data_IF_095873516913
#
_entry.id   IF_095873516913
#
_cell.length_a   1.000
_cell.length_b   1.000
_cell.length_c   1.000
_cell.angle_alpha   90.00
_cell.angle_beta   90.00
_cell.angle_gamma   90.00
#
_symmetry.space_group_name_H-M   'P 1'
#
loop_
_entity.id
_entity.type
_entity.pdbx_description
1 polymer ?
#
# COMPACT_ATOMS: atom_id res chain seq x y z
N UNK A 1 16.08 -16.95 6.60
CA UNK A 1 17.12 -15.60 6.89
C UNK A 1 16.94 -15.12 8.19
N UNK A 2 18.32 -14.75 8.85
CA UNK A 2 18.35 -14.53 9.85
C UNK A 2 17.53 -13.21 11.04
N UNK A 3 16.70 -13.51 11.78
CA UNK A 3 16.11 -12.04 12.31
C UNK A 3 16.91 -11.66 13.55
N UNK A 4 17.37 -10.18 13.61
CA UNK A 4 18.00 -9.30 14.32
C UNK A 4 17.03 -9.04 15.44
N UNK A 5 17.34 -9.66 16.79
CA UNK A 5 15.85 -9.11 17.41
C UNK A 5 16.89 -9.03 18.44
N UNK A 6 16.83 -7.83 19.75
CA UNK A 6 17.25 -7.58 21.22
C UNK A 6 17.23 -8.69 21.94
N UNK A 7 18.66 -9.33 22.41
CA UNK A 7 18.31 -10.16 23.66
C UNK A 7 16.87 -9.58 24.30
N UNK A 8 16.55 -10.95 25.10
CA UNK A 8 15.20 -10.93 26.03
C UNK A 8 13.94 -10.22 25.75
N UNK A 9 13.85 -9.43 24.39
CA UNK A 9 12.94 -9.31 23.47
C UNK A 9 11.52 -10.22 23.83
N UNK A 10 11.73 -11.40 23.92
CA UNK A 10 10.67 -12.15 24.23
C UNK A 10 10.22 -12.52 26.01
N UNK A 11 11.34 -11.86 26.53
CA UNK A 11 11.25 -12.01 28.18
C UNK A 11 10.27 -10.70 28.96
N UNK A 12 10.26 -9.96 28.28
CA UNK A 12 9.75 -8.37 28.91
C UNK A 12 8.91 -7.57 27.28
N UNK A 13 7.69 -7.07 27.74
CA UNK A 13 6.69 -6.58 27.34
C UNK A 13 7.52 -5.31 26.55
N UNK A 14 8.30 -4.84 27.39
CA UNK A 14 9.14 -3.07 27.23
C UNK A 14 10.29 -3.62 26.19
N UNK A 15 10.68 -4.36 25.99
CA UNK A 15 11.55 -5.17 24.87
C UNK A 15 10.76 -5.94 23.82
N UNK A 16 9.73 -5.85 23.47
CA UNK A 16 9.04 -6.12 22.87
C UNK A 16 8.19 -7.60 23.07
N UNK A 17 8.09 -7.78 23.92
CA UNK A 17 7.07 -9.77 24.21
C UNK A 17 5.76 -9.25 23.93
N UNK A 18 4.89 -9.67 22.55
CA UNK A 18 3.78 -9.72 22.22
C UNK A 18 3.45 -8.23 21.40
N UNK A 19 4.91 -7.75 21.49
CA UNK A 19 4.82 -6.31 20.98
C UNK A 19 5.56 -5.71 19.56
N UNK A 20 5.34 -6.07 18.54
CA UNK A 20 6.12 -6.15 17.12
C UNK A 20 6.75 -5.24 17.20
N UNK A 21 6.08 -3.94 16.78
CA UNK A 21 6.90 -2.42 16.77
C UNK A 21 7.58 -2.59 18.29
N UNK A 22 7.67 -2.86 18.60
CA UNK A 22 9.09 -2.39 20.03
C UNK A 22 10.53 -3.40 20.10
N UNK A 23 10.00 -4.75 19.10
CA UNK A 23 10.95 -5.17 18.86
C UNK A 23 12.38 -4.63 17.72
N UNK A 24 12.98 -4.06 18.02
CA UNK A 24 14.10 -3.05 17.82
C UNK A 24 15.32 -4.19 18.00
N UNK A 25 16.20 -4.22 17.28
CA UNK A 25 18.31 -4.60 17.78
C UNK A 25 18.43 -3.94 18.77
N UNK A 26 19.12 -4.01 19.29
CA UNK A 26 20.27 -3.53 19.64
C UNK A 26 21.80 -3.92 20.36
N UNK A 27 22.82 -3.62 20.17
CA UNK A 27 24.14 -4.26 20.33
C UNK A 27 24.30 -4.66 21.64
N UNK A 28 24.64 -6.33 21.66
CA UNK A 28 24.71 -6.56 22.99
C UNK A 28 25.98 -5.78 23.64
N UNK A 29 26.43 -5.62 24.46
CA UNK A 29 27.31 -4.68 25.16
C UNK A 29 27.84 -5.31 26.43
N UNK A 30 27.17 -5.58 27.43
CA UNK A 30 27.59 -6.67 28.73
C UNK A 30 28.91 -7.65 28.64
N UNK A 31 29.29 -7.25 30.01
CA UNK A 31 30.49 -8.35 29.45
C UNK A 31 29.84 -9.70 29.98
N UNK A 32 29.06 -10.14 30.55
CA UNK A 32 28.96 -11.82 30.72
C UNK A 32 27.53 -11.77 29.63
N UNK A 33 27.32 -11.06 28.57
CA UNK A 33 26.39 -11.45 27.71
C UNK A 33 26.80 -12.97 26.34
N UNK A 34 26.61 -13.35 26.31
CA UNK A 34 26.39 -14.92 25.76
C UNK A 34 25.99 -14.48 24.32
N UNK A 35 25.73 -13.52 23.61
CA UNK A 35 25.14 -12.81 22.67
C UNK A 35 26.42 -12.18 22.08
N UNK A 36 27.04 -11.41 22.62
CA UNK A 36 28.24 -10.87 22.42
C UNK A 36 29.55 -11.66 22.05
N UNK A 37 29.40 -12.74 22.77
CA UNK A 37 30.28 -13.56 22.88
C UNK A 37 30.20 -14.98 21.71
N UNK A 38 28.90 -15.01 20.93
CA UNK A 38 28.67 -15.45 20.19
C UNK A 38 28.59 -16.84 20.96
N UNK A 39 28.48 -17.61 21.77
CA UNK A 39 28.10 -18.77 22.15
C UNK A 39 27.23 -19.52 21.43
N UNK A 40 27.44 -20.85 20.83
CA UNK A 40 26.38 -21.30 20.40
C UNK A 40 25.12 -22.00 21.58
N UNK A 41 23.44 -21.42 20.41
CA UNK A 41 22.38 -21.30 20.88
C UNK A 41 21.90 -19.78 21.54
N UNK A 42 23.10 -18.94 21.24
CA UNK A 42 22.37 -17.74 21.38
C UNK A 42 22.28 -17.00 19.82
N UNK A 43 21.39 -16.20 19.41
CA UNK A 43 21.09 -16.03 17.90
C UNK A 43 22.14 -14.90 17.19
N UNK A 44 22.68 -14.61 16.86
CA UNK A 44 23.36 -14.11 15.65
C UNK A 44 23.30 -12.66 15.48
N UNK A 45 24.24 -11.96 15.93
CA UNK A 45 24.77 -10.59 15.90
C UNK A 45 24.96 -10.31 14.51
N UNK A 46 24.57 -8.86 14.75
CA UNK A 46 24.36 -8.57 13.13
C UNK A 46 25.64 -8.12 12.69
N UNK A 47 26.51 -8.62 11.52
CA UNK A 47 27.80 -8.32 10.62
C UNK A 47 28.22 -8.44 9.20
N UNK A 48 28.75 -7.56 8.62
CA UNK A 48 28.59 -6.76 7.56
C UNK A 48 28.37 -8.60 6.39
N UNK A 49 28.79 -9.98 6.87
CA UNK A 49 29.07 -10.98 6.41
C UNK A 49 27.62 -11.40 6.09
N UNK A 50 26.20 -10.97 6.77
CA UNK A 50 25.00 -10.90 6.25
C UNK A 50 24.09 -10.21 4.86
N UNK A 51 25.01 -9.33 4.60
CA UNK A 51 25.04 -8.55 3.43
C UNK A 51 24.39 -9.62 2.36
N UNK A 52 22.86 -9.09 2.13
CA UNK A 52 22.43 -9.35 0.77
C UNK A 52 23.30 -9.16 -0.40
N UNK A 53 23.60 -9.89 -1.51
CA UNK A 53 23.54 -8.79 -2.58
C UNK A 53 22.55 -8.00 -3.20
N UNK A 54 23.03 -6.77 -3.97
CA UNK A 54 22.47 -5.29 -4.18
C UNK A 54 21.50 -6.12 -5.52
N UNK A 55 20.38 -6.16 -4.86
CA UNK A 55 19.11 -6.50 -5.92
C UNK A 55 18.68 -5.23 -6.60
N UNK A 56 18.10 -5.24 -7.40
CA UNK A 56 18.09 -3.96 -8.26
C UNK A 56 16.57 -3.48 -7.04
N UNK A 57 17.06 -1.59 -7.23
CA UNK A 57 16.78 -0.86 -6.02
C UNK A 57 15.22 -0.87 -6.90
N UNK A 58 14.53 -0.55 -5.32
CA UNK A 58 12.89 0.01 -5.08
C UNK A 58 12.88 1.31 -4.90
N UNK A 59 12.55 2.08 -6.20
CA UNK A 59 12.42 3.36 -6.07
C UNK A 59 10.75 3.73 -5.53
N UNK A 60 10.53 4.53 -4.78
CA UNK A 60 9.62 5.52 -4.06
C UNK A 60 8.73 6.86 -4.87
N UNK A 61 7.69 6.46 -5.66
CA UNK A 61 7.29 7.58 -6.49
C UNK A 61 5.97 8.05 -6.04
N UNK A 62 5.70 9.74 -5.96
CA UNK A 62 4.61 10.25 -5.34
C UNK A 62 4.19 11.11 -6.70
N UNK A 63 4.74 11.08 -7.62
CA UNK A 63 4.19 11.93 -8.49
C UNK A 63 4.58 11.22 -9.67
N UNK A 64 4.08 12.56 -11.15
CA UNK A 64 3.86 11.49 -12.42
C UNK A 64 5.30 11.18 -12.79
N UNK A 65 5.92 12.83 -12.51
CA UNK A 65 7.01 12.66 -13.67
C UNK A 65 8.40 12.15 -12.63
N UNK A 66 8.26 11.79 -11.61
CA UNK A 66 8.94 10.61 -11.12
C UNK A 66 8.85 9.15 -11.61
N UNK A 67 7.48 8.40 -12.10
CA UNK A 67 7.41 8.14 -12.77
C UNK A 67 8.32 7.65 -14.27
N UNK A 68 7.77 8.74 -14.91
CA UNK A 68 8.80 9.02 -16.33
C UNK A 68 10.01 8.97 -16.52
N UNK A 69 10.83 9.01 -15.66
CA UNK A 69 12.17 9.04 -15.40
C UNK A 69 12.55 7.95 -14.45
N UNK A 70 11.92 7.18 -14.46
CA UNK A 70 12.21 5.67 -13.84
C UNK A 70 12.69 4.24 -15.30
N UNK A 71 13.89 3.99 -15.05
CA UNK A 71 14.51 2.94 -15.98
C UNK A 71 13.44 1.99 -15.52
N UNK A 72 13.03 0.99 -16.55
CA UNK A 72 12.39 -0.27 -16.42
C UNK A 72 12.23 -1.66 -16.11
N UNK A 73 13.49 -1.51 -14.84
CA UNK A 73 14.28 -2.58 -14.35
C UNK A 73 13.67 -2.27 -12.67
N UNK A 74 13.60 -1.36 -12.42
CA UNK A 74 13.38 -0.86 -11.00
C UNK A 74 11.97 -1.52 -10.60
N UNK A 75 11.87 -1.59 -9.40
CA UNK A 75 10.37 -2.04 -8.65
C UNK A 75 9.95 -0.95 -8.00
N UNK A 76 8.87 -0.08 -8.87
CA UNK A 76 8.30 0.89 -8.02
C UNK A 76 7.11 0.57 -6.81
N UNK A 77 6.94 1.60 -6.18
CA UNK A 77 6.20 1.66 -4.76
C UNK A 77 5.84 2.50 -4.84
N UNK A 78 4.51 3.07 -4.75
CA UNK A 78 3.38 4.21 -4.59
C UNK A 78 3.36 4.47 -3.03
N UNK A 79 4.15 6.02 -3.10
CA UNK A 79 3.95 6.23 -1.75
C UNK A 79 2.55 6.75 -1.24
N UNK A 80 2.65 7.98 -0.44
CA UNK A 80 1.33 8.30 0.10
C UNK A 80 0.50 9.33 -0.90
N UNK A 81 -0.04 8.76 -1.88
CA UNK A 81 -1.11 9.03 -2.85
C UNK A 81 -2.65 9.48 -2.68
N UNK A 82 -3.40 10.27 -2.96
CA UNK A 82 -4.46 10.60 -3.20
C UNK A 82 -5.11 9.37 -4.49
N UNK A 83 -6.51 9.06 -3.94
CA UNK A 83 -7.10 8.37 -4.89
C UNK A 83 -6.99 8.98 -6.66
N UNK A 84 -7.23 10.30 -6.37
CA UNK A 84 -7.52 10.82 -7.82
C UNK A 84 -5.72 10.23 -8.53
N UNK A 85 -5.24 10.86 -8.04
CA UNK A 85 -3.12 10.22 -8.35
C UNK A 85 -3.29 9.21 -8.61
N UNK A 86 -3.38 8.10 -7.68
CA UNK A 86 -3.39 6.91 -7.86
C UNK A 86 -3.66 6.68 -9.43
N UNK A 87 -5.13 6.77 -10.13
CA UNK A 87 -5.46 6.38 -11.11
C UNK A 87 -4.59 6.61 -12.43
N UNK A 88 -4.14 8.19 -12.51
CA UNK A 88 -3.62 8.44 -12.92
C UNK A 88 -1.98 7.73 -13.15
N UNK A 89 -1.12 7.54 -11.97
CA UNK A 89 -0.32 6.83 -11.99
C UNK A 89 -0.29 5.41 -12.47
N UNK A 90 -1.50 4.40 -12.20
CA UNK A 90 -1.91 3.36 -12.25
C UNK A 90 -1.91 3.31 -14.01
N UNK A 91 -2.69 4.19 -14.64
CA UNK A 91 -2.86 4.54 -16.24
C UNK A 91 -1.09 4.04 -16.64
N UNK A 92 -0.46 5.51 -16.48
CA UNK A 92 0.86 5.84 -17.20
C UNK A 92 1.80 4.34 -17.22
N UNK A 93 1.63 3.55 -15.74
CA UNK A 93 2.91 3.33 -15.51
C UNK A 93 1.85 1.47 -16.31
N UNK A 94 1.11 1.37 -16.78
CA UNK A 94 0.32 0.32 -17.57
C UNK A 94 0.95 0.55 -18.87
N UNK A 95 0.93 1.76 -19.24
CA UNK A 95 1.31 2.15 -20.81
C UNK A 95 2.79 1.87 -20.95
N UNK A 96 3.59 2.38 -19.97
CA UNK A 96 4.95 2.30 -19.67
C UNK A 96 5.37 0.73 -19.51
N UNK A 97 4.71 0.12 -19.12
CA UNK A 97 4.43 -1.57 -18.74
C UNK A 97 5.62 -1.68 -17.20
N UNK A 98 5.40 -1.01 -16.28
CA UNK A 98 6.40 -0.52 -15.00
C UNK A 98 5.25 -1.28 -13.89
N UNK A 99 6.72 -2.26 -13.11
CA UNK A 99 5.56 -3.22 -12.35
C UNK A 99 5.96 -2.27 -11.08
N UNK A 100 4.49 -2.16 -10.68
CA UNK A 100 4.60 -1.84 -9.03
C UNK A 100 4.09 -2.92 -8.02
N UNK A 101 4.52 -2.82 -7.18
CA UNK A 101 5.07 -3.72 -5.85
C UNK A 101 3.38 -3.61 -4.95
N UNK A 102 3.36 -2.40 -4.86
CA UNK A 102 2.14 -2.28 -3.53
C UNK A 102 0.50 -2.04 -3.79
N UNK A 103 0.71 -2.05 -5.32
CA UNK A 103 -0.54 -2.48 -6.18
C UNK A 103 -0.57 -3.15 -7.49
N UNK A 104 -1.84 -4.14 -7.57
CA UNK A 104 -2.00 -4.72 -9.06
C UNK A 104 -2.62 -3.09 -9.82
N UNK A 105 -2.46 -2.88 -10.66
CA UNK A 105 -2.48 -1.98 -11.86
C UNK A 105 -3.95 -2.65 -12.39
N UNK A 106 -3.96 -3.85 -13.06
CA UNK A 106 -5.45 -4.15 -13.71
C UNK A 106 -6.70 -4.33 -12.53
N UNK A 107 -6.58 -5.06 -11.43
CA UNK A 107 -7.62 -5.24 -10.65
C UNK A 107 -8.06 -3.51 -10.51
N UNK A 108 -7.07 -2.76 -9.93
CA UNK A 108 -7.61 -1.59 -9.76
C UNK A 108 -8.52 -0.43 -10.63
N UNK A 109 -7.78 -0.45 -11.94
CA UNK A 109 -8.12 -0.20 -13.01
C UNK A 109 -9.90 -0.82 -12.85
N UNK A 110 -9.81 -2.28 -13.12
CA UNK A 110 -10.92 -2.62 -13.04
C UNK A 110 -12.40 -2.57 -12.35
N UNK A 111 -11.76 -2.42 -11.03
CA UNK A 111 -12.42 -1.93 -9.71
C UNK A 111 -13.38 -0.11 -9.91
N UNK A 112 -12.29 0.38 -10.27
CA UNK A 112 -12.71 1.99 -10.97
C UNK A 112 -14.04 1.70 -11.71
N UNK A 113 -13.42 1.51 -12.79
CA UNK A 113 -14.76 1.38 -14.01
C UNK A 113 -15.96 0.62 -13.35
N UNK A 114 -15.82 -0.68 -12.52
CA UNK A 114 -17.17 -1.06 -12.01
C UNK A 114 -18.01 -0.10 -11.13
N UNK A 115 -17.21 0.92 -10.41
CA UNK A 115 -17.63 2.25 -9.05
C UNK A 115 -18.44 3.01 -10.33
N UNK A 116 -17.74 3.30 -11.53
CA UNK A 116 -18.35 4.74 -12.23
C UNK A 116 -19.34 4.26 -13.19
N UNK A 117 -19.83 2.87 -13.39
CA UNK A 117 -20.59 2.62 -13.99
C UNK A 117 -22.42 1.95 -12.99
N UNK A 118 -21.58 1.90 -11.52
CA UNK A 118 -22.71 1.71 -10.75
C UNK A 118 -22.98 3.46 -10.46
N UNK A 119 -22.27 4.20 -9.97
CA UNK A 119 -23.02 5.31 -10.32
C UNK A 119 -23.40 5.72 -11.18
N UNK A 120 -23.27 5.57 -12.73
CA UNK A 120 -24.03 6.19 -13.77
C UNK A 120 -25.43 5.70 -14.02
N UNK A 121 -25.77 4.32 -13.42
CA UNK A 121 -27.06 3.42 -13.20
C UNK A 121 -27.85 3.99 -11.83
N UNK A 122 -27.13 4.84 -10.81
CA UNK A 122 -28.09 4.95 -9.57
C UNK A 122 -28.68 6.17 -10.34
N UNK A 123 -27.53 7.27 -10.81
CA UNK A 123 -27.97 9.02 -11.32
C UNK A 123 -28.94 8.67 -12.51
N UNK A 124 -29.26 7.55 -13.62
CA UNK A 124 -29.84 7.57 -14.17
C UNK A 124 -31.36 7.36 -13.25
N UNK A 125 -31.45 6.20 -12.38
CA UNK A 125 -32.49 5.79 -11.76
C UNK A 125 -33.31 6.73 -11.15
N UNK A 126 -32.66 7.95 -10.46
CA UNK A 126 -33.01 9.19 -9.47
C UNK A 126 -33.50 10.11 -10.41
N UNK A 127 -32.83 10.49 -12.04
CA UNK A 127 -33.63 11.26 -13.09
C UNK A 127 -35.00 10.95 -13.60
N UNK A 128 -34.56 9.50 -13.65
CA UNK A 128 -36.03 8.36 -14.32
C UNK A 128 -36.84 8.69 -12.98
N UNK A 129 -36.62 8.38 -11.70
CA UNK A 129 -38.22 8.87 -10.32
C UNK A 129 -37.90 10.42 -10.88
N UNK A 130 -36.81 11.14 -10.72
CA UNK A 130 -37.69 12.83 -10.53
C UNK A 130 -38.06 13.06 -11.43
N UNK A 131 -38.32 12.47 -12.80
CA UNK A 131 -39.33 12.77 -13.92
C UNK A 131 -40.62 12.10 -14.12
N UNK A 132 -40.48 10.91 -13.33
CA UNK A 132 -41.82 10.25 -13.64
C UNK A 132 -42.60 11.27 -12.23
N UNK A 133 -42.04 11.38 -11.03
CA UNK A 133 -42.77 12.58 -10.18
C UNK A 133 -43.33 13.73 -10.92
N UNK A 134 -42.54 14.80 -11.41
CA UNK A 134 -42.75 15.97 -12.23
C UNK A 134 -44.02 15.65 -13.14
N UNK A 135 -44.10 14.16 -13.57
CA UNK A 135 -44.94 14.08 -14.85
C UNK A 135 -46.46 13.72 -13.74
N UNK A 136 -46.10 13.32 -13.16
CA UNK A 136 -47.89 13.20 -12.21
C UNK A 136 -48.48 14.05 -11.70
N UNK A 137 -47.53 15.40 -11.37
CA UNK A 137 -47.79 16.25 -10.35
C UNK A 137 -48.46 17.15 -11.28
N UNK A 138 -47.83 17.61 -12.54
CA UNK A 138 -48.37 18.02 -14.06
C UNK A 138 -49.96 17.81 -14.22
N UNK A 139 -49.90 16.31 -14.51
CA UNK A 139 -51.54 15.80 -14.73
C UNK A 139 -52.49 16.15 -13.31
N UNK A 140 -51.96 15.99 -12.60
CA UNK A 140 -52.88 16.41 -11.95
C UNK A 140 -53.27 17.89 -11.57
N UNK A 141 -52.74 18.77 -11.53
CA UNK A 141 -52.89 20.10 -11.95
C UNK A 141 -53.99 20.24 -13.19
N UNK A 142 -53.59 19.58 -14.40
CA UNK A 142 -54.46 19.66 -15.68
C UNK A 142 -56.11 19.34 -14.74
N UNK A 143 -56.15 18.11 -13.95
CA UNK A 143 -57.32 17.40 -13.79
C UNK A 143 -58.09 18.86 -12.84
N UNK A 144 -57.47 19.61 -12.47
CA UNK A 144 -57.80 20.60 -11.41
C UNK A 144 -58.23 21.73 -12.21
N UNK A 145 -58.58 22.11 -13.22
CA UNK A 145 -59.08 23.26 -14.07
C UNK A 145 -60.33 22.75 -14.79
#
# INVERSE_FOLDING_TARGET
>A
MMDFKRRDNTRYSKLGKRRKKKQKWRRPTGRDNKMREKRRGYPAIVSVGYKKPKEKGKVIVNNIRELENIKKDLVVIIGGVGKKKRIEIAKKAKEMKLSISNMNTNAFLKKIEKEKTKKKKEEKSDNKKTKDVKKTEEKNNEEKK
#
